data_IF_513552522511
#
_entry.id   IF_513552522511
#
_cell.length_a   1.000
_cell.length_b   1.000
_cell.length_c   1.000
_cell.angle_alpha   90.00
_cell.angle_beta   90.00
_cell.angle_gamma   90.00
#
_symmetry.space_group_name_H-M   'P 1'
#
loop_
_entity.id
_entity.type
_entity.pdbx_description
1 polymer ?
#
# COMPACT_ATOMS: atom_id res chain seq x y z
N UNK A 1 -18.77 -14.80 8.02
CA UNK A 1 -18.43 -15.64 7.11
C UNK A 1 -17.07 -15.49 6.36
N UNK A 2 -17.06 -14.48 5.89
CA UNK A 2 -15.96 -13.82 5.27
C UNK A 2 -15.02 -13.11 6.10
N UNK A 3 -14.86 -13.16 7.51
CA UNK A 3 -13.84 -12.01 8.23
C UNK A 3 -13.19 -13.29 8.60
N UNK A 4 -13.45 -14.79 8.86
CA UNK A 4 -12.67 -15.65 9.12
C UNK A 4 -11.69 -16.54 8.02
N UNK A 5 -12.61 -16.45 6.81
CA UNK A 5 -11.78 -16.64 5.44
C UNK A 5 -10.08 -15.76 4.97
N UNK A 6 -10.54 -14.36 5.13
CA UNK A 6 -10.19 -13.23 5.46
C UNK A 6 -8.90 -13.51 5.70
N UNK A 7 -8.84 -13.93 7.68
CA UNK A 7 -7.74 -13.82 7.94
C UNK A 7 -6.76 -14.95 8.25
N UNK A 8 -7.48 -16.09 7.79
CA UNK A 8 -6.76 -17.76 7.10
C UNK A 8 -6.08 -17.02 6.17
N UNK A 9 -6.76 -16.15 5.09
CA UNK A 9 -5.65 -16.39 3.90
C UNK A 9 -4.50 -15.35 4.28
N UNK A 10 -4.85 -14.08 4.93
CA UNK A 10 -3.56 -13.19 5.16
C UNK A 10 -2.51 -13.71 6.21
N UNK A 11 -3.08 -14.90 6.77
CA UNK A 11 -2.01 -15.37 7.64
C UNK A 11 -0.92 -16.66 6.78
N UNK A 12 -1.72 -16.86 6.08
CA UNK A 12 -1.11 -17.98 4.79
C UNK A 12 0.26 -17.51 4.13
N UNK A 13 -0.68 -15.77 3.81
CA UNK A 13 -0.08 -14.82 2.85
C UNK A 13 1.55 -14.20 3.29
N UNK A 14 1.01 -14.00 4.79
CA UNK A 14 2.14 -13.59 5.71
C UNK A 14 3.24 -14.95 5.65
N UNK A 15 2.88 -15.65 6.16
CA UNK A 15 3.83 -16.76 6.14
C UNK A 15 4.82 -16.56 4.97
N UNK A 16 4.46 -16.97 3.74
CA UNK A 16 4.59 -16.75 2.71
C UNK A 16 5.78 -15.69 1.84
N UNK A 17 5.34 -14.60 2.65
CA UNK A 17 6.42 -13.23 3.06
C UNK A 17 7.18 -13.27 3.84
N UNK A 18 7.41 -14.17 4.81
CA UNK A 18 8.51 -14.63 5.43
C UNK A 18 7.84 -13.37 6.96
N UNK A 19 6.84 -12.74 7.26
CA UNK A 19 7.31 -11.93 8.28
C UNK A 19 7.32 -12.10 9.89
N UNK A 20 8.10 -11.85 10.30
CA UNK A 20 8.60 -11.61 11.60
C UNK A 20 7.86 -11.53 12.56
N UNK A 21 6.70 -10.80 12.68
CA UNK A 21 5.90 -9.87 13.26
C UNK A 21 4.29 -10.26 13.39
N UNK A 22 4.46 -11.88 12.96
CA UNK A 22 3.17 -12.03 11.79
C UNK A 22 2.14 -11.36 12.57
N UNK A 23 1.85 -11.58 13.75
CA UNK A 23 0.33 -11.65 14.65
C UNK A 23 -0.16 -9.78 14.72
N UNK A 24 1.56 -9.00 15.04
CA UNK A 24 1.06 -7.18 14.99
C UNK A 24 0.68 -7.02 13.35
N UNK A 25 1.39 -8.07 12.31
CA UNK A 25 1.54 -7.16 10.60
C UNK A 25 -0.16 -7.85 10.58
N UNK A 26 -0.56 -9.23 11.06
CA UNK A 26 -1.84 -9.51 10.53
C UNK A 26 -3.07 -8.52 11.32
N UNK A 27 -3.08 -8.02 12.26
CA UNK A 27 -3.51 -7.11 12.60
C UNK A 27 -3.98 -6.15 12.09
N UNK A 28 -3.21 -5.28 12.16
CA UNK A 28 -3.21 -4.10 11.09
C UNK A 28 -3.45 -4.10 9.05
N UNK A 29 -3.23 -5.65 8.66
CA UNK A 29 -3.94 -5.83 7.71
C UNK A 29 -5.04 -5.92 7.91
N UNK A 30 -5.70 -6.61 8.69
CA UNK A 30 -7.05 -7.09 8.91
C UNK A 30 -7.96 -5.91 9.32
N UNK A 31 -7.07 -4.69 10.07
CA UNK A 31 -8.31 -3.96 10.17
C UNK A 31 -8.44 -2.81 8.94
N UNK A 32 -7.16 -2.72 8.29
CA UNK A 32 -7.05 -1.76 6.60
C UNK A 32 -8.11 -2.27 5.70
N UNK A 33 -8.15 -4.18 5.83
CA UNK A 33 -9.56 -4.62 5.05
C UNK A 33 -10.40 -4.51 4.85
N UNK A 34 -11.26 -4.22 6.65
CA UNK A 34 -12.32 -3.99 6.72
C UNK A 34 -12.79 -2.44 6.63
N UNK A 35 -11.62 -1.49 6.48
CA UNK A 35 -12.10 -0.05 6.63
C UNK A 35 -12.16 -0.19 4.87
N UNK A 36 -11.11 -0.79 3.80
CA UNK A 36 -11.05 -0.74 2.38
C UNK A 36 -10.96 -2.48 1.79
N UNK A 37 -12.54 -2.67 1.45
CA UNK A 37 -12.35 -4.32 0.97
C UNK A 37 -12.18 -4.08 -0.34
N UNK A 38 -11.86 -2.98 -1.00
CA UNK A 38 -11.42 -2.96 -2.53
C UNK A 38 -9.71 -3.40 -2.22
N UNK A 39 -9.65 -3.46 -1.55
CA UNK A 39 -7.86 -3.92 -1.30
C UNK A 39 -7.96 -5.59 -1.31
N UNK A 40 -6.98 -5.76 -1.48
CA UNK A 40 -6.55 -7.51 -1.80
C UNK A 40 -5.26 -7.70 -2.02
N UNK A 41 -5.28 -8.73 -0.39
CA UNK A 41 -3.83 -9.23 -0.15
C UNK A 41 -3.08 -10.03 -1.18
N UNK A 42 -1.80 -9.97 -1.57
CA UNK A 42 -1.00 -10.81 -2.69
C UNK A 42 0.40 -10.94 -1.56
N UNK A 43 1.20 -11.89 -2.34
CA UNK A 43 2.48 -11.88 -2.38
C UNK A 43 3.22 -11.57 -3.63
N UNK A 44 4.24 -10.83 -3.77
CA UNK A 44 5.04 -10.70 -4.90
C UNK A 44 6.39 -10.82 -4.71
N UNK A 45 7.23 -10.87 -5.38
CA UNK A 45 9.12 -10.36 -4.70
C UNK A 45 8.97 -8.81 -5.69
N UNK A 46 9.41 -8.19 -4.22
CA UNK A 46 10.04 -7.06 -4.39
C UNK A 46 11.55 -6.55 -4.33
N UNK A 47 11.98 -5.28 -5.35
CA UNK A 47 13.38 -5.48 -5.07
C UNK A 47 13.50 -4.12 -4.38
N UNK A 48 13.84 -4.21 -2.78
CA UNK A 48 14.01 -3.14 -2.00
C UNK A 48 15.27 -2.16 -2.74
N UNK A 49 15.35 -0.73 -2.13
CA UNK A 49 16.30 0.70 -2.20
C UNK A 49 17.85 0.07 -1.97
N UNK A 50 18.09 -1.34 -0.65
CA UNK A 50 19.47 -1.74 -0.64
C UNK A 50 19.38 -3.00 -1.89
N UNK A 51 18.76 -2.88 -2.91
CA UNK A 51 18.91 -4.22 -4.29
C UNK A 51 18.65 -5.21 -3.67
N UNK A 52 17.85 -5.52 -2.40
CA UNK A 52 17.75 -6.85 -1.71
C UNK A 52 16.79 -7.26 -2.63
N UNK A 53 16.29 -8.81 -3.35
CA UNK A 53 15.25 -9.22 -3.36
C UNK A 53 14.33 -9.70 -2.60
N UNK A 54 13.32 -10.11 -2.46
CA UNK A 54 12.41 -10.68 -1.20
C UNK A 54 11.03 -10.90 -1.34
N UNK A 55 10.36 -12.12 -1.17
CA UNK A 55 9.09 -12.18 -0.27
C UNK A 55 8.14 -10.89 -0.17
N UNK A 56 7.57 -10.04 -0.33
CA UNK A 56 6.55 -8.83 0.05
C UNK A 56 5.39 -9.05 0.39
N UNK A 57 4.54 -8.96 1.09
CA UNK A 57 3.12 -8.91 1.35
C UNK A 57 2.76 -7.65 0.21
N UNK A 58 1.76 -7.69 -0.31
CA UNK A 58 1.28 -6.87 -1.07
C UNK A 58 0.06 -6.54 -1.01
N UNK A 59 -0.83 -5.29 -0.66
CA UNK A 59 -2.36 -5.22 -0.73
C UNK A 59 -2.25 -4.30 -1.92
N UNK A 60 -2.61 -4.55 -2.89
CA UNK A 60 -3.43 -3.96 -4.35
C UNK A 60 -4.81 -3.63 -4.19
N UNK A 61 -4.98 -2.23 -4.78
CA UNK A 61 -6.16 -2.01 -4.58
C UNK A 61 -6.30 -0.22 -5.64
N UNK A 62 -7.78 -0.16 -4.95
CA UNK A 62 -7.68 1.41 -6.12
C UNK A 62 -8.20 2.62 -4.88
N UNK A 63 -7.84 3.59 -5.01
CA UNK A 63 -7.97 5.07 -4.31
C UNK A 63 -8.77 5.70 -5.09
N UNK A 64 -10.14 6.31 -4.78
CA UNK A 64 -10.91 7.06 -5.30
C UNK A 64 -10.57 8.22 -5.78
N UNK A 65 -9.89 8.50 -7.08
CA UNK A 65 -10.21 10.04 -7.61
C UNK A 65 -10.77 10.90 -8.06
N UNK A 66 -10.49 12.00 -8.66
CA UNK A 66 -11.85 12.87 -8.80
C UNK A 66 -12.21 12.51 -10.18
N UNK A 67 -11.28 11.97 -11.17
CA UNK A 67 -11.45 11.67 -12.53
C UNK A 67 -11.70 10.14 -12.75
N UNK A 68 -10.72 9.68 -12.34
CA UNK A 68 -10.23 8.22 -12.29
C UNK A 68 -10.07 7.49 -10.99
N UNK A 69 -10.49 6.17 -10.55
CA UNK A 69 -9.91 5.47 -9.00
C UNK A 69 -8.59 5.19 -10.06
N UNK A 70 -7.07 5.66 -8.97
CA UNK A 70 -6.53 5.53 -8.66
C UNK A 70 -5.77 4.18 -8.34
N UNK A 71 -5.14 3.16 -8.64
CA UNK A 71 -4.62 1.90 -8.96
C UNK A 71 -3.22 2.20 -7.78
N UNK A 72 -3.69 1.78 -6.89
CA UNK A 72 -2.11 1.54 -4.98
C UNK A 72 -1.74 0.19 -5.34
N UNK A 73 -0.48 -0.20 -5.15
CA UNK A 73 0.19 -0.98 -4.18
C UNK A 73 1.13 -1.06 -2.93
N UNK A 74 0.46 -1.74 -2.06
CA UNK A 74 1.51 -1.34 -1.03
C UNK A 74 1.83 -2.69 -0.31
N UNK A 75 2.88 -2.12 -0.41
CA UNK A 75 4.33 -3.33 0.07
C UNK A 75 5.13 -3.56 1.19
N UNK A 76 4.93 -4.57 2.00
CA UNK A 76 5.07 -4.69 3.61
C UNK A 76 6.04 -5.91 3.38
N UNK A 77 7.28 -4.85 4.17
CA UNK A 77 8.16 -5.71 4.33
C UNK A 77 8.44 -6.82 5.56
N UNK A 78 9.12 -7.97 5.59
CA UNK A 78 8.84 -8.90 6.94
C UNK A 78 9.04 -8.19 8.13
N UNK A 79 9.45 -7.28 8.14
CA UNK A 79 9.57 -6.18 9.75
C UNK A 79 8.28 -5.12 10.24
N UNK A 80 7.45 -5.51 8.91
CA UNK A 80 6.38 -4.58 9.35
C UNK A 80 5.52 -5.30 10.67
N UNK A 81 5.20 -4.41 11.11
CA UNK A 81 4.73 -2.67 11.33
C UNK A 81 5.30 -2.01 11.68
N UNK A 82 6.77 -2.48 12.42
CA UNK A 82 7.57 -1.30 12.84
C UNK A 82 8.60 -0.82 11.78
N UNK A 83 8.74 -0.91 10.42
CA UNK A 83 8.80 -0.49 9.32
C UNK A 83 7.69 0.10 8.52
N UNK A 84 7.70 1.57 7.75
CA UNK A 84 7.00 1.93 7.30
C UNK A 84 6.61 1.08 5.77
N UNK A 85 5.36 0.90 5.56
CA UNK A 85 5.37 0.02 3.38
C UNK A 85 5.30 0.86 2.51
N UNK A 86 6.49 0.36 1.55
CA UNK A 86 7.03 1.00 0.36
C UNK A 86 5.56 1.41 -0.12
N UNK A 87 5.15 2.23 -0.90
CA UNK A 87 3.83 2.46 -1.38
C UNK A 87 4.66 2.63 -2.93
N UNK A 88 3.23 2.32 -4.02
CA UNK A 88 3.38 2.82 -5.56
C UNK A 88 1.67 3.13 -6.20
N UNK A 89 2.11 3.91 -7.20
CA UNK A 89 0.82 4.17 -7.74
C UNK A 89 1.29 2.91 -9.26
N UNK A 90 -0.08 2.35 -9.20
CA UNK A 90 0.67 1.05 -10.46
C UNK A 90 -0.19 1.82 -11.76
N UNK A 91 0.09 2.70 -12.92
CA UNK A 91 -0.37 3.20 -14.11
C UNK A 91 -1.44 2.05 -14.69
N UNK A 92 -2.20 2.29 -14.93
CA UNK A 92 -3.26 1.58 -16.54
C UNK A 92 -2.35 2.08 -17.59
N UNK A 93 -2.91 1.40 -18.41
CA UNK A 93 -2.30 1.31 -20.08
C UNK A 93 -2.45 2.85 -20.27
N UNK A 94 -3.54 3.48 -19.88
CA UNK A 94 -3.90 4.77 -20.35
C UNK A 94 -3.06 5.96 -19.19
N UNK A 95 -2.99 5.76 -18.08
CA UNK A 95 -2.26 6.84 -17.03
C UNK A 95 -0.83 6.95 -17.41
N UNK A 96 -0.45 8.66 -17.47
CA UNK A 96 0.50 9.11 -17.49
C UNK A 96 0.83 9.21 -16.04
N UNK A 97 1.30 8.74 -15.10
CA UNK A 97 2.06 9.20 -13.54
C UNK A 97 3.03 10.25 -13.85
N UNK A 98 2.97 11.33 -13.41
CA UNK A 98 3.69 12.57 -13.69
C UNK A 98 4.11 12.76 -12.49
N UNK A 99 5.56 13.04 -12.36
CA UNK A 99 6.56 13.34 -11.25
C UNK A 99 5.74 14.72 -10.62
N UNK A 100 5.21 14.82 -8.79
CA UNK A 100 5.39 15.21 -7.99
C UNK A 100 5.44 15.02 -6.39
N UNK A 101 5.37 16.46 -5.76
CA UNK A 101 6.19 16.47 -4.63
C UNK A 101 5.82 15.08 -3.46
N UNK A 102 4.93 14.42 -4.06
CA UNK A 102 3.96 12.91 -3.51
C UNK A 102 4.35 11.65 -4.25
N UNK A 103 4.56 11.87 -5.82
CA UNK A 103 4.78 10.74 -6.64
C UNK A 103 6.00 10.88 -7.20
N UNK A 104 7.03 10.09 -7.54
CA UNK A 104 8.27 10.49 -8.05
C UNK A 104 7.97 9.34 -9.75
N UNK A 105 9.56 9.34 -10.51
CA UNK A 105 9.10 9.21 -11.90
C UNK A 105 8.78 7.50 -11.98
N UNK A 106 8.58 6.83 -11.01
CA UNK A 106 8.30 4.94 -10.97
C UNK A 106 7.29 5.07 -10.11
N UNK A 107 7.06 6.05 -9.43
CA UNK A 107 5.24 6.06 -9.29
C UNK A 107 5.71 5.59 -8.07
N UNK A 108 6.46 5.84 -7.10
CA UNK A 108 6.78 6.24 -5.52
C UNK A 108 6.14 7.03 -4.83
N UNK A 109 5.48 6.42 -4.10
CA UNK A 109 4.82 7.20 -2.78
C UNK A 109 5.65 7.73 -2.20
N UNK A 110 5.70 9.47 -1.73
CA UNK A 110 6.31 9.50 -0.53
C UNK A 110 5.15 10.55 0.14
N UNK A 111 4.97 10.05 1.53
CA UNK A 111 4.20 10.91 1.98
C UNK A 111 5.19 11.44 3.29
N UNK A 112 4.46 12.10 3.99
CA UNK A 112 5.40 13.00 5.23
C UNK A 112 4.55 11.39 6.63
N UNK A 113 3.53 11.03 6.36
CA UNK A 113 2.45 9.68 7.13
C UNK A 113 3.69 8.58 7.00
N UNK A 114 4.46 8.80 5.96
CA UNK A 114 5.60 7.20 5.73
C UNK A 114 7.04 7.55 6.16
N UNK A 115 7.17 8.62 6.08
CA UNK A 115 8.33 9.54 6.66
C UNK A 115 8.52 9.41 8.44
N UNK A 116 7.13 9.84 8.48
CA UNK A 116 7.16 9.99 10.02
C UNK A 116 6.23 8.58 10.73
N UNK A 117 6.74 7.63 9.99
CA UNK A 117 6.11 6.40 10.82
C UNK A 117 6.56 5.42 11.62
N UNK A 118 6.13 5.21 13.22
CA UNK A 118 6.42 4.97 14.28
C UNK A 118 4.95 4.25 14.86
N UNK A 119 5.13 2.50 14.88
CA UNK A 119 4.56 1.47 15.13
C UNK A 119 4.51 1.72 17.11
N UNK A 120 3.24 1.88 17.37
CA UNK A 120 2.36 1.54 17.11
C UNK A 120 1.25 2.94 16.72
N UNK A 121 1.23 3.90 16.74
CA UNK A 121 0.68 5.28 16.44
C UNK A 121 0.52 5.45 14.80
N UNK A 122 1.32 4.58 13.73
CA UNK A 122 1.15 4.56 12.33
C UNK A 122 0.60 3.23 12.42
N UNK A 123 -0.50 3.29 11.40
CA UNK A 123 -0.96 1.73 10.71
C UNK A 123 -1.62 1.70 9.71
N UNK A 124 -1.63 0.94 8.71
CA UNK A 124 -2.16 1.13 7.64
C UNK A 124 -3.61 1.67 7.11
N UNK A 125 -4.35 1.75 8.42
CA UNK A 125 -5.77 2.07 8.10
C UNK A 125 -5.47 3.93 7.55
N UNK A 126 -4.51 4.40 8.93
CA UNK A 126 -4.52 5.89 8.22
C UNK A 126 -3.71 6.07 7.27
N UNK A 127 -2.62 5.21 7.09
CA UNK A 127 -1.85 5.47 5.37
C UNK A 127 -3.32 5.76 4.57
N UNK A 128 -3.75 4.50 4.21
CA UNK A 128 -4.97 4.78 3.77
C UNK A 128 -6.04 5.68 3.67
N UNK A 129 -6.11 6.71 4.77
CA UNK A 129 -6.92 7.94 4.86
C UNK A 129 -6.27 9.02 4.15
N UNK A 130 -4.68 9.22 4.46
CA UNK A 130 -4.17 9.80 4.14
C UNK A 130 -3.76 10.11 2.19
N UNK A 131 -3.80 8.90 1.78
CA UNK A 131 -3.78 8.54 0.45
C UNK A 131 -4.90 8.99 -0.33
N UNK A 132 -5.71 8.49 0.07
CA UNK A 132 -7.08 9.39 -0.38
C UNK A 132 -7.20 10.87 0.16
N UNK A 133 -6.83 11.04 0.38
CA UNK A 133 -6.97 13.11 1.18
C UNK A 133 -5.76 13.48 0.00
N UNK A 134 -4.88 13.05 -0.11
CA UNK A 134 -3.50 13.88 -0.64
C UNK A 134 -3.65 13.32 -2.14
N UNK A 135 -2.88 11.87 -2.95
CA UNK A 135 -2.89 11.58 -3.90
C UNK A 135 -3.89 11.96 -5.03
N UNK A 136 -5.60 12.11 -4.72
CA UNK A 136 -6.32 12.74 -6.34
C UNK A 136 -5.86 13.82 -6.13
N UNK A 137 -5.13 14.77 -5.12
CA UNK A 137 -5.06 16.43 -5.37
C UNK A 137 -4.09 16.52 -6.10
N UNK A 138 -2.79 15.53 -6.10
CA UNK A 138 -1.27 15.44 -6.33
C UNK A 138 -1.07 15.09 -8.15
N UNK A 139 -1.92 14.56 -8.29
CA UNK A 139 -1.89 13.70 -9.58
C UNK A 139 -2.90 14.66 -10.17
N UNK A 140 -2.44 15.35 -11.94
CA UNK A 140 -2.66 16.38 -12.64
C UNK A 140 -4.02 15.43 -13.44
N UNK A 141 -5.36 16.07 -13.51
CA UNK A 141 -6.44 15.86 -13.73
C UNK A 141 -5.88 15.82 -15.43
N UNK A 142 -5.79 15.01 -15.98
CA UNK A 142 -6.19 15.83 -18.05
C UNK A 142 -7.28 16.33 -18.19
N UNK A 143 -7.44 17.60 -18.09
CA UNK A 143 -8.59 18.22 -17.94
C UNK A 143 -7.74 19.82 -18.84
N UNK A 144 -6.65 19.77 -19.17
CA UNK A 144 -6.60 20.89 -20.46
C UNK A 144 -5.35 20.61 -21.37
N UNK A 145 -6.63 20.24 -22.60
CA UNK A 145 -5.66 20.31 -24.02
C UNK A 145 -6.83 20.51 -24.61
#
# INVERSE_FOLDING_TARGET
MTDRLASSTVAALLQRAEAKYVNMAKDDILSALRHFPGFKPNVFDHIYPDHTCSPAFCLEGTIPGEIDNLPVAIYLRDTHPYKAPTCYVCPMAHMIVRESETVDELGCISLIYLHNWIFPGNHLNGLLQVMMDVLPKSLPSDSET
#
